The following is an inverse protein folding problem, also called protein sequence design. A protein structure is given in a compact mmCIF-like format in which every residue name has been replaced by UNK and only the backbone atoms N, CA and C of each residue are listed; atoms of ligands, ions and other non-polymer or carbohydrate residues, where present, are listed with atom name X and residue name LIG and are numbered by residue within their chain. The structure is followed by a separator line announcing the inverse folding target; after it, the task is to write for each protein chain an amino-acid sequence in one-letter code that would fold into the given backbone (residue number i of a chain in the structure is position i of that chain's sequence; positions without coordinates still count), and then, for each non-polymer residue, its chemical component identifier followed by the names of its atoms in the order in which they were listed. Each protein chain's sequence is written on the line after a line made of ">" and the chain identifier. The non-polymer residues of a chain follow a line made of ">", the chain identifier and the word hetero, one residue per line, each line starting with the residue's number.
data_IF_595887721204
#
_entry.id   IF_595887721204
#
_cell.length_a   1.000
_cell.length_b   1.000
_cell.length_c   1.000
_cell.angle_alpha   90.00
_cell.angle_beta   90.00
_cell.angle_gamma   90.00
#
_symmetry.space_group_name_H-M   'P 1'
#
loop_
_entity.id
_entity.type
_entity.pdbx_description
1 polymer ?
#
# COMPACT_ATOMS: atom_id res chain seq x y z
N UNK A 1 -76.63 -16.83 11.44
CA UNK A 1 -76.45 -16.80 10.18
C UNK A 1 -74.97 -16.01 9.91
N UNK A 2 -74.29 -16.70 9.38
CA UNK A 2 -72.80 -16.24 9.01
C UNK A 2 -71.81 -15.68 9.96
N UNK A 3 -71.05 -16.81 10.43
CA UNK A 3 -69.40 -16.57 10.85
C UNK A 3 -68.50 -16.22 9.37
N UNK A 4 -68.03 -14.82 9.35
CA UNK A 4 -67.10 -14.39 8.69
C UNK A 4 -65.67 -15.06 9.11
N UNK A 5 -65.17 -16.34 8.13
CA UNK A 5 -64.04 -16.85 8.34
C UNK A 5 -62.94 -16.18 7.48
N UNK A 6 -61.95 -15.24 7.86
CA UNK A 6 -61.00 -14.42 7.45
C UNK A 6 -59.58 -15.54 7.18
N UNK A 7 -59.23 -16.47 6.58
CA UNK A 7 -58.64 -16.93 6.36
C UNK A 7 -56.84 -16.44 6.09
N UNK A 8 -55.94 -16.72 6.91
CA UNK A 8 -55.10 -15.98 6.99
C UNK A 8 -53.81 -16.82 5.67
N UNK A 9 -53.07 -16.04 5.22
CA UNK A 9 -52.41 -16.74 3.88
C UNK A 9 -51.44 -17.93 5.01
N UNK A 10 -51.50 -18.73 4.51
CA UNK A 10 -50.24 -19.71 5.30
C UNK A 10 -49.26 -19.27 4.45
N UNK A 11 -47.90 -19.18 5.20
CA UNK A 11 -46.68 -18.60 4.86
C UNK A 11 -45.98 -20.15 4.06
N UNK A 12 -46.18 -20.55 3.06
CA UNK A 12 -45.64 -21.85 2.87
C UNK A 12 -43.82 -21.14 2.69
N UNK A 13 -43.15 -21.66 4.14
CA UNK A 13 -41.64 -21.18 3.98
C UNK A 13 -40.86 -22.21 3.06
N UNK A 14 -40.93 -22.57 1.47
CA UNK A 14 -39.62 -23.04 0.86
C UNK A 14 -38.72 -23.30 1.33
N UNK A 15 -38.40 -24.62 1.95
CA UNK A 15 -36.90 -25.11 2.72
C UNK A 15 -35.88 -24.23 1.95
N UNK A 16 -35.02 -23.60 2.41
CA UNK A 16 -33.64 -23.05 2.36
C UNK A 16 -33.03 -24.12 1.32
N UNK A 17 -32.69 -23.74 0.38
CA UNK A 17 -31.68 -24.09 -0.34
C UNK A 17 -30.55 -23.21 0.08
N UNK A 18 -29.59 -23.95 0.77
CA UNK A 18 -27.74 -23.54 1.27
C UNK A 18 -27.47 -23.26 0.46
N UNK A 19 -27.25 -21.94 0.06
CA UNK A 19 -26.15 -21.21 -0.64
C UNK A 19 -24.72 -21.76 -0.68
N UNK A 20 -24.25 -22.12 -1.84
CA UNK A 20 -22.48 -23.04 -1.89
C UNK A 20 -21.87 -22.50 -0.95
N UNK A 21 -21.23 -22.87 0.24
CA UNK A 21 -20.41 -22.57 0.63
C UNK A 21 -19.21 -22.46 -0.13
N UNK A 22 -18.76 -21.06 -0.44
CA UNK A 22 -17.50 -20.95 -0.87
C UNK A 22 -16.48 -21.48 -0.45
N UNK A 23 -16.22 -22.91 -0.85
CA UNK A 23 -14.75 -23.78 -0.73
C UNK A 23 -13.18 -23.01 -0.85
N UNK A 24 -13.21 -22.37 -0.14
CA UNK A 24 -11.20 -21.68 0.01
C UNK A 24 -11.04 -22.77 -0.36
N UNK A 25 -10.02 -23.63 -1.73
CA UNK A 25 -8.89 -24.43 -1.11
C UNK A 25 -8.25 -23.94 -0.22
N UNK A 26 -7.45 -24.28 0.51
CA UNK A 26 -6.46 -24.18 1.57
C UNK A 26 -5.33 -24.10 0.33
N UNK A 27 -5.15 -25.38 -0.24
CA UNK A 27 -4.26 -25.83 -0.90
C UNK A 27 -3.56 -24.61 -2.07
N UNK A 28 -4.86 -23.98 -2.59
CA UNK A 28 -4.29 -22.80 -3.43
C UNK A 28 -3.13 -22.18 -2.57
N UNK A 29 -2.99 -21.85 -1.00
CA UNK A 29 -2.12 -21.29 -0.42
C UNK A 29 -0.55 -21.65 -0.27
N UNK A 30 -0.44 -23.00 -0.12
CA UNK A 30 0.42 -23.65 0.43
C UNK A 30 1.55 -24.24 -0.76
N UNK A 31 1.37 -23.48 -2.24
CA UNK A 31 2.18 -23.96 -3.20
C UNK A 31 2.53 -22.99 -3.35
N UNK A 32 1.93 -21.34 -3.43
CA UNK A 32 2.99 -20.11 -3.10
C UNK A 32 4.13 -19.73 -2.41
N UNK A 33 3.86 -20.41 -1.43
CA UNK A 33 4.78 -20.48 0.12
C UNK A 33 5.49 -22.16 -0.31
N UNK A 34 6.25 -21.98 -1.05
CA UNK A 34 7.92 -22.63 -1.22
C UNK A 34 8.62 -21.76 -0.33
N UNK A 35 8.66 -22.09 1.16
CA UNK A 35 9.11 -21.58 2.11
C UNK A 35 10.21 -21.50 1.52
N UNK A 36 11.44 -20.19 1.37
CA UNK A 36 12.18 -20.32 1.02
C UNK A 36 13.02 -19.61 2.79
N UNK A 37 13.73 -21.17 2.74
CA UNK A 37 14.31 -20.81 3.39
C UNK A 37 15.31 -19.69 4.07
N UNK A 38 14.96 -18.56 4.43
CA UNK A 38 15.40 -17.42 5.45
C UNK A 38 15.75 -17.47 6.50
N UNK A 39 16.55 -16.40 7.11
CA UNK A 39 16.67 -16.33 8.46
C UNK A 39 16.87 -14.69 8.32
N UNK A 40 16.12 -14.01 9.01
CA UNK A 40 16.31 -12.25 9.11
C UNK A 40 17.75 -12.35 9.96
N UNK A 41 18.22 -11.74 10.17
CA UNK A 41 19.79 -11.10 10.44
C UNK A 41 19.43 -10.11 10.98
N UNK A 42 18.90 -8.68 10.54
CA UNK A 42 18.69 -7.68 11.11
C UNK A 42 18.40 -6.94 10.25
N UNK A 43 18.68 -5.27 10.89
CA UNK A 43 19.00 -4.11 10.12
C UNK A 43 20.30 -3.14 10.52
N UNK A 44 20.35 -2.57 9.27
CA UNK A 44 21.22 -1.98 9.27
C UNK A 44 21.48 -0.91 8.60
N UNK A 45 21.49 0.25 9.32
CA UNK A 45 21.57 1.72 9.21
C UNK A 45 20.23 2.22 8.90
N UNK A 46 18.93 1.99 9.64
CA UNK A 46 17.81 1.97 9.70
C UNK A 46 17.09 2.41 8.38
N UNK A 47 17.84 1.26 7.38
CA UNK A 47 17.39 1.58 5.94
C UNK A 47 17.35 0.30 5.18
N UNK A 48 18.67 -0.54 5.41
CA UNK A 48 18.31 -2.12 4.85
C UNK A 48 17.93 -3.40 5.78
N UNK A 49 17.13 -4.51 5.88
CA UNK A 49 16.87 -5.57 5.87
C UNK A 49 17.56 -6.20 5.30
N UNK A 50 18.25 -6.86 6.63
CA UNK A 50 19.66 -8.32 5.84
C UNK A 50 19.07 -9.20 6.60
N UNK A 51 19.32 -9.95 5.35
CA UNK A 51 18.31 -11.71 5.11
C UNK A 51 19.72 -12.68 4.81
N UNK A 52 19.80 -13.60 5.31
CA UNK A 52 20.72 -14.97 4.88
C UNK A 52 19.21 -16.13 4.01
N UNK A 53 19.79 -16.30 2.73
CA UNK A 53 19.11 -17.02 2.14
C UNK A 53 19.49 -17.99 1.50
N UNK A 54 20.16 -19.65 1.96
CA UNK A 54 20.51 -20.61 1.53
C UNK A 54 22.08 -20.12 1.52
N UNK A 55 23.17 -19.78 0.70
CA UNK A 55 24.30 -19.59 0.54
C UNK A 55 24.55 -18.15 0.27
N UNK A 56 23.37 -17.08 0.92
CA UNK A 56 23.31 -15.66 -0.14
C UNK A 56 22.97 -14.79 1.10
N UNK A 57 23.57 -13.68 1.37
CA UNK A 57 23.13 -12.50 2.05
C UNK A 57 22.37 -11.81 1.11
N UNK A 58 21.54 -11.12 1.43
CA UNK A 58 20.33 -10.60 0.49
C UNK A 58 20.14 -8.95 1.45
N UNK A 59 20.23 -8.20 1.13
CA UNK A 59 20.31 -6.53 1.14
C UNK A 59 19.00 -5.99 0.38
N UNK A 60 18.00 -6.01 1.32
CA UNK A 60 17.03 -5.32 0.71
C UNK A 60 16.46 -3.93 1.82
N UNK A 61 16.37 -3.31 0.45
CA UNK A 61 16.43 -1.62 1.09
C UNK A 61 14.45 -1.70 1.17
N UNK A 62 14.68 -1.52 2.75
CA UNK A 62 13.66 -1.29 3.27
C UNK A 62 12.44 -0.16 2.53
N UNK A 63 12.93 0.99 2.42
CA UNK A 63 12.30 1.81 2.04
C UNK A 63 11.50 1.63 0.43
N UNK A 64 12.39 1.45 -0.24
CA UNK A 64 12.31 1.24 -1.47
C UNK A 64 11.27 -0.05 -2.08
N UNK A 65 11.37 -1.13 -1.05
CA UNK A 65 10.23 -2.47 -1.13
C UNK A 65 8.77 -1.85 -0.59
N UNK A 66 9.08 -0.84 0.69
CA UNK A 66 7.74 -0.68 0.84
C UNK A 66 6.97 0.28 -0.21
N UNK A 67 7.99 1.40 -0.30
CA UNK A 67 7.19 2.05 -1.67
C UNK A 67 6.67 1.01 -2.62
N UNK A 68 6.77 -0.01 -3.23
CA UNK A 68 6.43 -0.58 -3.76
C UNK A 68 5.16 -1.15 -3.45
N UNK A 69 5.26 -1.77 -1.87
CA UNK A 69 3.93 -2.65 -1.64
C UNK A 69 2.63 -1.28 -1.47
N UNK A 70 3.01 -0.10 -1.01
CA UNK A 70 2.22 0.90 -0.76
C UNK A 70 1.70 1.04 -2.09
N UNK A 71 2.32 1.39 -3.39
CA UNK A 71 2.03 1.81 -4.81
C UNK A 71 0.59 0.25 -5.18
N UNK A 72 1.69 -0.96 -5.03
CA UNK A 72 0.71 -2.09 -5.54
C UNK A 72 -0.90 -2.27 -4.94
N UNK A 73 -0.53 -1.80 -3.99
CA UNK A 73 -1.69 -2.21 -2.88
C UNK A 73 -2.69 -0.89 -3.28
N UNK A 74 -2.37 0.53 -3.64
CA UNK A 74 -3.22 1.66 -4.05
C UNK A 74 -3.60 1.09 -5.10
N UNK A 75 -3.13 0.61 -5.89
CA UNK A 75 -3.45 0.36 -7.41
C UNK A 75 -4.32 -0.52 -7.85
N UNK A 76 -4.55 -1.65 -6.09
CA UNK A 76 -5.25 -2.43 -6.37
C UNK A 76 -6.95 -1.67 -5.84
N UNK A 77 -7.01 -1.12 -6.11
CA UNK A 77 -8.50 -0.47 -5.24
C UNK A 77 -9.09 -1.25 -4.26
N UNK A 78 -8.44 -2.05 -3.36
CA UNK A 78 -9.13 -2.37 -2.35
C UNK A 78 -9.53 -1.78 -1.39
N UNK A 79 -10.73 -0.98 -1.42
CA UNK A 79 -11.09 -0.05 -0.81
C UNK A 79 -11.52 0.25 0.64
N UNK A 80 -11.37 -1.00 1.28
CA UNK A 80 -12.13 -0.93 3.07
C UNK A 80 -10.49 -1.04 3.51
N UNK A 81 -9.37 -1.18 3.30
CA UNK A 81 -8.06 -1.54 4.24
C UNK A 81 -7.45 -0.14 3.96
N UNK A 82 -7.67 0.82 3.03
CA UNK A 82 -6.45 1.81 2.96
C UNK A 82 -6.50 3.11 3.52
N UNK A 83 -7.69 3.19 4.22
CA UNK A 83 -7.32 4.72 4.84
C UNK A 83 -7.42 4.36 6.12
N UNK A 84 -7.56 5.51 6.75
CA UNK A 84 -7.61 5.98 8.28
C UNK A 84 -8.41 7.44 8.34
N UNK A 85 -9.21 7.55 9.34
CA UNK A 85 -10.29 8.68 9.26
C UNK A 85 -9.53 9.26 10.81
N UNK A 86 -9.45 10.60 10.76
CA UNK A 86 -8.98 11.36 11.48
C UNK A 86 -9.65 11.75 12.42
N UNK A 87 -9.45 11.68 13.72
CA UNK A 87 -10.34 12.11 15.16
C UNK A 87 -10.47 14.05 15.14
N UNK A 88 -9.10 14.19 14.63
CA UNK A 88 -9.28 16.12 14.38
C UNK A 88 -8.53 16.31 13.03
N UNK A 89 -10.09 16.80 12.15
CA UNK A 89 -9.14 16.63 11.13
C UNK A 89 -7.79 17.83 10.34
N UNK A 90 -6.92 17.91 9.48
CA UNK A 90 -6.20 18.79 9.74
C UNK A 90 -6.30 19.76 8.12
N UNK A 91 -6.11 21.00 8.31
CA UNK A 91 -5.86 21.83 7.43
C UNK A 91 -5.13 21.67 6.94
N UNK A 92 -4.84 22.07 5.77
CA UNK A 92 -3.90 22.38 4.66
C UNK A 92 -4.10 23.19 3.16
N UNK A 93 -3.11 24.53 3.65
CA UNK A 93 -3.38 25.39 3.15
C UNK A 93 -2.39 25.27 1.54
N UNK A 94 -2.70 25.37 0.44
CA UNK A 94 -2.21 24.98 -0.90
C UNK A 94 -2.44 26.05 -1.73
N UNK A 95 -3.00 27.28 -1.43
CA UNK A 95 -3.47 28.05 -2.12
C UNK A 95 -4.57 27.90 -3.03
N UNK A 96 -4.96 28.98 -3.77
CA UNK A 96 -6.50 28.53 -4.61
C UNK A 96 -6.05 27.54 -5.79
N UNK A 97 -5.34 27.77 -6.31
CA UNK A 97 -5.02 27.34 -7.53
C UNK A 97 -5.02 25.77 -7.60
N UNK A 98 -4.02 25.13 -6.19
CA UNK A 98 -3.57 23.65 -5.89
C UNK A 98 -4.71 23.07 -5.50
N UNK A 99 -5.32 23.97 -4.16
CA UNK A 99 -6.95 23.52 -3.73
C UNK A 99 -8.10 23.09 -5.10
N UNK A 100 -8.67 24.23 -5.48
CA UNK A 100 -8.99 23.62 -7.14
C UNK A 100 -8.66 22.97 -7.82
N UNK A 101 -7.24 22.56 -8.29
CA UNK A 101 -7.39 21.42 -8.54
C UNK A 101 -7.05 19.77 -8.36
N UNK A 102 -6.79 19.93 -6.80
CA UNK A 102 -7.42 19.06 -6.24
C UNK A 102 -8.57 18.38 -5.84
N UNK A 103 -9.38 19.71 -5.69
CA UNK A 103 -10.69 19.15 -5.43
C UNK A 103 -11.64 18.90 -7.14
N UNK A 104 -10.82 19.26 -8.01
CA UNK A 104 -11.60 18.99 -9.73
C UNK A 104 -11.26 17.04 -9.22
N UNK A 105 -10.42 16.65 -8.63
CA UNK A 105 -9.74 15.48 -8.76
C UNK A 105 -10.40 14.07 -7.30
N UNK A 106 -11.35 14.65 -7.16
CA UNK A 106 -12.15 14.12 -5.74
C UNK A 106 -11.97 12.66 -5.54
N UNK A 107 -12.17 12.36 -7.02
CA UNK A 107 -12.69 10.39 -6.95
C UNK A 107 -11.05 9.81 -6.98
N UNK A 108 -10.21 10.72 -7.90
CA UNK A 108 -9.03 9.96 -7.62
C UNK A 108 -7.95 9.88 -6.34
N UNK A 109 -8.82 11.04 -5.26
CA UNK A 109 -7.91 10.74 -4.07
C UNK A 109 -8.63 10.14 -3.47
N UNK A 110 -9.83 9.79 -3.26
CA UNK A 110 -10.93 8.91 -2.94
C UNK A 110 -10.28 7.45 -2.89
N UNK A 111 -10.08 6.96 -4.16
CA UNK A 111 -9.12 5.67 -4.28
C UNK A 111 -7.80 5.48 -3.68
N UNK A 112 -7.34 6.81 -3.64
CA UNK A 112 -6.25 6.82 -2.87
C UNK A 112 -6.68 6.73 -1.48
N UNK A 113 -7.26 6.48 -0.55
CA UNK A 113 -7.69 6.80 0.72
C UNK A 113 -7.84 7.89 1.05
N UNK A 114 -7.92 9.32 0.62
CA UNK A 114 -7.90 11.16 0.90
C UNK A 114 -9.35 11.37 0.97
N UNK A 115 -9.81 11.66 2.00
CA UNK A 115 -11.17 12.69 1.90
C UNK A 115 -11.08 14.34 2.59
N UNK A 116 -11.12 14.96 1.31
CA UNK A 116 -11.39 16.16 1.38
C UNK A 116 -12.37 17.00 1.20
N UNK A 117 -12.34 18.24 1.88
CA UNK A 117 -13.27 19.58 1.46
C UNK A 117 -12.48 20.44 1.20
N UNK A 118 -13.35 21.62 0.89
CA UNK A 118 -12.91 23.22 0.72
C UNK A 118 -13.26 23.80 1.86
N UNK A 119 -12.37 24.17 2.18
CA UNK A 119 -12.28 25.32 3.55
C UNK A 119 -12.33 26.84 3.49
N UNK A 120 -12.12 26.94 2.00
CA UNK A 120 -12.01 28.56 1.95
C UNK A 120 -10.85 29.08 1.82
N UNK A 121 -10.42 30.26 0.85
CA UNK A 121 -9.44 30.26 0.74
C UNK A 121 -8.16 30.15 0.19
N UNK A 122 -8.64 28.94 -0.12
CA UNK A 122 -7.52 28.12 -0.97
C UNK A 122 -6.72 26.76 0.34
N UNK A 123 -7.66 26.77 1.27
CA UNK A 123 -7.57 25.88 2.41
C UNK A 123 -7.93 24.60 2.02
N UNK A 124 -7.53 23.15 2.50
CA UNK A 124 -8.36 21.77 2.40
C UNK A 124 -8.77 21.88 3.77
N UNK A 125 -9.93 21.18 3.71
CA UNK A 125 -9.89 20.16 5.36
C UNK A 125 -9.60 19.04 4.86
N UNK A 126 -8.98 18.47 5.69
CA UNK A 126 -8.37 16.31 4.93
C UNK A 126 -9.20 15.83 6.62
N UNK A 127 -9.89 14.70 6.40
CA UNK A 127 -10.94 13.92 7.14
C UNK A 127 -10.00 12.78 7.57
N UNK A 128 -9.93 12.14 6.29
CA UNK A 128 -9.32 10.72 6.17
C UNK A 128 -7.97 11.00 4.90
N UNK A 129 -7.15 9.90 5.49
CA UNK A 129 -5.57 9.58 5.13
C UNK A 129 -5.21 8.05 4.34
N UNK A 130 -4.52 7.99 3.45
CA UNK A 130 -4.01 6.48 3.62
C UNK A 130 -3.09 5.72 4.72
N UNK A 131 -3.83 4.67 5.51
CA UNK A 131 -3.52 3.92 6.57
C UNK A 131 -2.05 4.29 7.04
N UNK A 132 -1.07 3.80 6.03
CA UNK A 132 0.01 3.90 6.03
C UNK A 132 0.78 5.20 6.11
N UNK A 133 -0.03 5.81 5.62
CA UNK A 133 0.97 7.49 6.14
C UNK A 133 0.90 8.50 7.25
N UNK A 134 1.84 9.33 7.45
CA UNK A 134 2.14 9.89 8.93
C UNK A 134 1.22 11.05 8.56
N UNK A 135 0.00 11.63 9.79
CA UNK A 135 -0.52 12.18 9.76
C UNK A 135 0.64 14.11 9.15
N UNK A 136 1.98 14.09 9.69
CA UNK A 136 2.46 14.99 9.25
C UNK A 136 2.88 14.73 7.64
N UNK A 137 2.95 14.32 6.94
CA UNK A 137 3.12 14.17 5.38
C UNK A 137 1.85 14.45 5.09
N UNK A 138 0.55 14.69 5.58
CA UNK A 138 -0.84 14.82 5.07
C UNK A 138 -0.81 15.68 4.04
N UNK A 139 -0.34 16.64 4.77
CA UNK A 139 0.05 18.33 3.91
C UNK A 139 0.91 18.59 2.87
N UNK A 140 2.03 17.54 2.86
CA UNK A 140 3.06 17.57 2.06
C UNK A 140 3.17 16.94 0.46
N UNK A 141 2.20 15.64 0.91
CA UNK A 141 1.72 14.65 -0.58
C UNK A 141 1.12 15.63 -1.21
N UNK A 142 0.11 16.47 -0.41
CA UNK A 142 -0.88 17.17 -1.84
C UNK A 142 -0.46 18.33 -2.99
N UNK A 143 1.25 18.71 -2.47
CA UNK A 143 2.18 19.49 -3.43
C UNK A 143 2.70 18.31 -4.43
N UNK A 144 3.03 17.26 -4.21
CA UNK A 144 3.93 16.12 -5.11
C UNK A 144 2.35 15.68 -6.17
N UNK A 145 1.28 15.29 -5.59
CA UNK A 145 0.13 15.13 -6.15
C UNK A 145 -0.13 16.28 -6.98
N UNK A 146 -0.37 17.76 -6.82
CA UNK A 146 -0.56 18.95 -7.62
C UNK A 146 0.43 18.47 -8.76
N UNK A 147 1.84 18.37 -8.40
CA UNK A 147 2.80 18.30 -9.38
C UNK A 147 2.86 16.97 -10.10
N UNK A 148 2.33 15.77 -9.62
CA UNK A 148 2.29 14.93 -11.00
C UNK A 148 0.82 14.76 -11.63
N UNK A 149 0.07 15.38 -11.15
CA UNK A 149 -1.59 16.07 -11.74
C UNK A 149 -1.45 16.96 -12.92
N UNK A 150 -0.28 17.77 -13.35
CA UNK A 150 0.18 18.84 -14.32
C UNK A 150 1.04 18.27 -14.96
N UNK A 151 2.06 17.08 -14.60
CA UNK A 151 2.78 16.12 -15.14
C UNK A 151 2.76 15.48 -15.84
N UNK A 152 1.53 14.53 -16.13
CA UNK A 152 0.86 13.20 -16.61
C UNK A 152 0.40 13.29 -17.48
N UNK A 153 0.57 14.12 -18.16
CA UNK A 153 0.63 14.37 -19.91
C UNK A 153 2.02 14.25 -21.05
N UNK A 154 2.75 14.17 -20.10
CA UNK A 154 4.15 14.36 -20.71
C UNK A 154 4.82 12.98 -21.33
N UNK A 155 5.10 12.81 -22.22
CA UNK A 155 5.90 11.73 -23.12
C UNK A 155 6.91 10.98 -22.17
N UNK A 156 6.74 9.93 -21.65
CA UNK A 156 8.04 9.05 -20.99
C UNK A 156 7.67 9.47 -19.74
N UNK A 157 6.55 10.07 -19.17
CA UNK A 157 6.58 9.65 -17.67
C UNK A 157 5.57 8.19 -17.65
N UNK A 158 5.20 8.07 -16.43
CA UNK A 158 4.18 7.66 -16.07
C UNK A 158 2.81 7.94 -16.10
N UNK A 159 1.75 7.29 -16.70
CA UNK A 159 0.19 7.99 -16.37
C UNK A 159 -0.15 8.67 -15.57
N UNK A 160 -0.95 9.83 -15.60
CA UNK A 160 -1.16 10.52 -14.80
C UNK A 160 -1.51 9.76 -13.00
N UNK A 161 -2.60 8.99 -13.11
CA UNK A 161 -2.81 8.30 -12.83
C UNK A 161 -1.77 7.68 -11.46
N UNK A 162 -0.93 6.74 -12.00
CA UNK A 162 0.65 6.14 -11.65
C UNK A 162 1.56 6.94 -10.94
N UNK A 163 1.67 8.49 -12.04
CA UNK A 163 2.57 9.14 -10.94
C UNK A 163 2.16 10.05 -9.81
N UNK A 164 0.48 10.12 -9.47
CA UNK A 164 0.05 10.32 -8.53
C UNK A 164 0.27 8.91 -7.23
N UNK A 165 0.17 7.89 -8.04
CA UNK A 165 -0.02 6.71 -6.88
C UNK A 165 1.73 6.33 -6.41
N UNK A 166 2.67 6.68 -7.17
CA UNK A 166 4.04 6.83 -6.92
C UNK A 166 4.33 7.92 -5.65
N UNK A 167 3.71 9.10 -6.22
CA UNK A 167 4.38 9.89 -5.18
C UNK A 167 3.07 9.94 -3.58
N UNK A 168 2.19 9.22 -3.82
CA UNK A 168 1.24 8.60 -2.57
C UNK A 168 2.25 7.65 -1.82
N UNK A 169 2.65 6.64 -2.85
CA UNK A 169 3.28 5.58 -2.01
C UNK A 169 5.24 6.33 -1.45
N UNK A 170 5.82 7.39 -1.95
CA UNK A 170 6.81 7.71 -1.67
C UNK A 170 6.69 8.68 -0.13
N UNK A 171 5.30 9.33 0.03
CA UNK A 171 5.05 10.09 1.38
C UNK A 171 4.76 9.11 2.49
N UNK A 172 3.85 7.85 1.90
CA UNK A 172 3.58 6.78 2.94
C UNK A 172 4.57 5.84 3.59
N UNK A 173 5.48 5.49 2.52
CA UNK A 173 6.45 4.48 2.72
C UNK A 173 7.46 4.41 4.37
N UNK A 174 7.43 3.85 5.13
CA UNK A 174 8.74 4.20 5.53
C UNK A 174 9.50 4.02 5.35
N UNK A 175 9.98 5.61 6.10
CA UNK A 175 11.31 6.22 5.77
C UNK A 175 12.61 6.05 5.95
N UNK A 176 13.62 5.82 4.98
CA UNK A 176 14.36 5.29 4.92
C UNK A 176 15.45 5.86 6.43
N UNK A 177 16.02 5.50 7.17
CA UNK A 177 17.03 5.81 8.38
C UNK A 177 15.71 5.97 9.62
N UNK A 178 14.50 5.41 9.49
CA UNK A 178 13.78 5.60 11.20
C UNK A 178 13.78 4.11 10.78
N UNK A 179 13.76 3.48 12.38
CA UNK A 179 13.79 2.49 12.61
C UNK A 179 12.47 1.55 12.59
N UNK A 180 12.42 0.31 12.18
CA UNK A 180 10.52 -0.13 12.44
C UNK A 180 10.81 -1.23 13.07
N UNK A 181 9.72 -2.06 13.85
CA UNK A 181 9.35 -2.87 14.41
C UNK A 181 10.11 -4.47 13.35
N UNK A 182 10.84 -4.96 14.11
CA UNK A 182 10.81 -6.04 13.40
C UNK A 182 9.94 -7.26 12.78
N UNK A 183 8.43 -6.73 13.21
CA UNK A 183 7.53 -7.47 12.95
C UNK A 183 6.87 -7.15 11.45
N UNK A 184 7.24 -5.89 11.40
CA UNK A 184 7.01 -4.81 10.03
C UNK A 184 7.84 -5.70 9.07
N UNK A 185 9.16 -6.08 9.33
CA UNK A 185 10.16 -6.59 8.24
C UNK A 185 9.84 -8.02 7.23
N UNK A 186 8.61 -8.74 8.25
CA UNK A 186 8.36 -10.00 7.60
C UNK A 186 7.74 -9.89 6.40
N UNK A 187 6.42 -9.29 6.26
CA UNK A 187 5.72 -9.26 4.94
C UNK A 187 6.98 -8.44 3.71
N UNK A 188 7.50 -7.42 4.19
CA UNK A 188 8.73 -6.90 3.02
C UNK A 188 9.49 -7.59 2.67
N UNK A 189 10.11 -8.82 3.64
CA UNK A 189 10.74 -9.54 3.04
C UNK A 189 10.35 -11.14 2.36
N UNK A 190 9.28 -11.42 2.50
CA UNK A 190 8.40 -12.48 2.10
C UNK A 190 7.82 -11.69 0.64
N UNK A 191 7.75 -10.84 0.61
CA UNK A 191 7.27 -9.73 -0.75
C UNK A 191 8.31 -9.76 -1.53
N UNK A 192 9.45 -9.60 -1.14
CA UNK A 192 10.92 -9.37 -1.96
C UNK A 192 11.25 -10.84 -2.47
N UNK A 193 11.53 -11.98 -1.30
CA UNK A 193 12.17 -12.94 -1.70
C UNK A 193 11.44 -14.03 -2.61
N UNK A 194 9.97 -13.98 -2.10
CA UNK A 194 9.00 -14.21 -3.49
C UNK A 194 9.19 -13.91 -4.82
N UNK A 195 10.19 -12.94 -4.99
CA UNK A 195 10.03 -12.18 -5.98
C UNK A 195 8.58 -11.26 -6.35
N UNK A 196 7.81 -10.68 -5.80
CA UNK A 196 7.01 -10.49 -5.88
C UNK A 196 7.09 -8.67 -6.02
N UNK A 197 8.28 -8.24 -5.15
CA UNK A 197 8.53 -7.02 -4.61
C UNK A 197 9.97 -6.63 -5.70
N UNK A 198 10.72 -6.64 -7.17
CA UNK A 198 11.54 -6.22 -7.48
C UNK A 198 12.36 -4.72 -7.96
N UNK A 199 11.62 -4.24 -7.98
CA UNK A 199 11.82 -2.21 -8.39
C UNK A 199 10.93 -1.54 -7.63
N UNK A 200 11.70 -0.73 -6.77
CA UNK A 200 10.51 0.35 -6.58
C UNK A 200 9.40 0.54 -8.01
N UNK A 201 8.50 1.84 -7.66
CA UNK A 201 8.05 2.45 -8.47
C UNK A 201 8.89 3.10 -9.50
N UNK A 202 9.56 3.66 -9.03
CA UNK A 202 10.52 4.72 -10.41
C UNK A 202 11.70 3.96 -10.67
N UNK A 203 11.68 2.17 -10.97
CA UNK A 203 12.55 1.56 -11.10
C UNK A 203 14.09 1.37 -10.84
N UNK A 204 13.60 1.89 -9.24
CA UNK A 204 14.89 1.09 -8.29
C UNK A 204 14.94 -0.20 -8.08
N UNK A 205 16.07 -1.40 -8.24
CA UNK A 205 15.90 -2.45 -7.50
C UNK A 205 16.22 -2.35 -6.26
N UNK A 206 15.41 -3.28 -5.48
CA UNK A 206 15.20 -3.03 -4.47
C UNK A 206 15.72 -3.79 -3.32
N UNK A 207 16.87 -4.77 -3.93
CA UNK A 207 17.57 -6.11 -3.30
C UNK A 207 18.99 -5.52 -4.33
N UNK A 208 20.02 -6.46 -3.28
CA UNK A 208 20.77 -6.20 -3.51
C UNK A 208 21.38 -7.94 -2.86
N UNK A 209 22.53 -8.56 -3.77
CA UNK A 209 22.59 -9.86 -3.18
C UNK A 209 24.07 -10.20 -2.85
N UNK A 210 24.58 -10.87 -2.24
CA UNK A 210 26.11 -11.42 -2.06
C UNK A 210 26.13 -13.05 -1.56
N UNK A 211 26.53 -13.52 -2.33
CA UNK A 211 26.79 -14.90 -2.17
C UNK A 211 28.09 -15.13 -1.25
N UNK A 212 27.96 -16.25 -0.40
CA UNK A 212 29.29 -16.55 0.25
C UNK A 212 30.47 -16.47 0.09
N UNK A 213 30.40 -16.55 -0.89
CA UNK A 213 31.67 -17.01 -2.00
C UNK A 213 32.26 -16.08 -2.24
N UNK A 214 31.40 -14.76 -2.74
CA UNK A 214 31.81 -13.46 -3.04
C UNK A 214 32.25 -12.76 -1.41
N UNK A 215 31.76 -13.47 -0.06
CA UNK A 215 32.13 -12.55 1.04
C UNK A 215 33.62 -13.04 1.60
N UNK A 216 33.86 -14.17 1.09
CA UNK A 216 34.55 -15.34 2.03
C UNK A 216 36.18 -14.68 0.89
N UNK A 217 35.94 -14.31 -0.56
CA UNK A 217 36.21 -13.50 -1.54
C UNK A 217 37.49 -12.52 -0.83
N UNK A 218 36.34 -11.53 -0.46
CA UNK A 218 36.69 -9.95 0.30
C UNK A 218 37.66 -10.68 1.39
N UNK A 219 37.40 -11.67 2.01
CA UNK A 219 38.74 -12.18 3.47
C UNK A 219 39.76 -12.57 2.81
N UNK A 220 39.81 -12.76 1.20
CA UNK A 220 40.93 -13.68 0.96
C UNK A 220 40.76 -14.84 1.34
N UNK A 221 39.43 -15.01 2.01
CA UNK A 221 39.81 -17.14 1.82
C UNK A 221 39.07 -17.39 0.66
N UNK A 222 39.82 -18.77 0.50
CA UNK A 222 39.49 -19.66 -0.67
C UNK A 222 37.94 -20.13 -0.67
#
# INVERSE_FOLDING_TARGET
>A
MDRLVFSQPILVYNQAEEAPTPVYKEELKQDIVKLLDYRIIGEAFNGYIITETGDELVFIDKHAAHERLIFDKLKSQEREQLSQHLLTPIIAERGREDAALLLENLELLDNLGFEIEDFGSGALMIRRLPADMDMGEATAVFNEISQALRVGNRPGSLGKADEVLASVACKAAIKAGKGSDPLEWKPVVESVLSGKVKYCPHGRPVTMRMSKRQLDRNFKRE
#
